data_IF_832781566170
#
_entry.id   IF_832781566170
#
_cell.length_a   1.000
_cell.length_b   1.000
_cell.length_c   1.000
_cell.angle_alpha   90.00
_cell.angle_beta   90.00
_cell.angle_gamma   90.00
#
_symmetry.space_group_name_H-M   'P 1'
#
loop_
_entity.id
_entity.type
_entity.pdbx_description
1 polymer ?
#
# COMPACT_ATOMS: atom_id res chain seq x y z
N UNK A 1 11.92 34.36 -39.85
CA UNK A 1 11.06 34.32 -38.43
C UNK A 1 11.88 32.58 -38.13
N UNK A 2 12.16 32.92 -37.52
CA UNK A 2 13.35 31.48 -36.74
C UNK A 2 12.56 31.86 -35.35
N UNK A 3 11.17 31.04 -34.55
CA UNK A 3 11.24 31.12 -33.36
C UNK A 3 10.78 29.15 -32.43
N UNK A 4 12.17 29.51 -31.64
CA UNK A 4 11.93 28.22 -30.55
C UNK A 4 11.59 27.16 -30.70
N UNK A 5 12.59 26.01 -30.44
CA UNK A 5 12.63 24.66 -30.46
C UNK A 5 13.31 24.65 -29.20
N UNK A 6 13.26 25.25 -28.61
CA UNK A 6 13.95 25.33 -26.89
C UNK A 6 13.25 24.83 -26.09
N UNK A 7 11.79 24.90 -26.15
CA UNK A 7 11.01 24.52 -24.89
C UNK A 7 10.50 23.18 -24.38
N UNK A 8 10.65 22.42 -25.35
CA UNK A 8 10.07 21.15 -25.44
C UNK A 8 11.15 19.76 -24.80
N UNK A 9 12.11 20.09 -25.18
CA UNK A 9 13.52 18.99 -24.32
C UNK A 9 13.75 19.29 -22.82
N UNK A 10 13.29 20.28 -21.96
CA UNK A 10 12.98 20.22 -20.35
C UNK A 10 12.27 19.56 -19.69
N UNK A 11 10.81 18.73 -20.59
CA UNK A 11 10.53 17.95 -19.77
C UNK A 11 10.17 16.73 -20.17
N UNK A 12 11.38 16.26 -20.62
CA UNK A 12 11.44 14.72 -21.11
C UNK A 12 12.40 14.17 -20.01
N UNK A 13 13.32 15.07 -19.83
CA UNK A 13 14.32 14.85 -18.74
C UNK A 13 14.23 14.33 -17.08
N UNK A 14 13.57 14.34 -16.86
CA UNK A 14 13.04 13.91 -15.01
C UNK A 14 12.20 13.03 -15.07
N UNK A 15 12.05 11.99 -16.04
CA UNK A 15 11.09 10.53 -15.81
C UNK A 15 11.86 9.24 -15.47
N UNK A 16 13.38 9.86 -16.13
CA UNK A 16 14.04 8.50 -16.07
C UNK A 16 15.59 8.24 -14.90
N UNK A 17 15.34 8.77 -13.76
CA UNK A 17 16.12 8.67 -12.06
C UNK A 17 15.64 8.29 -10.72
N UNK A 18 14.67 6.96 -11.23
CA UNK A 18 14.13 6.41 -10.00
C UNK A 18 14.04 4.97 -10.28
N UNK A 19 14.87 3.80 -11.50
CA UNK A 19 14.73 2.87 -10.84
C UNK A 19 16.38 2.54 -10.91
N UNK A 20 16.73 2.65 -9.27
CA UNK A 20 17.69 2.23 -8.97
C UNK A 20 18.44 2.27 -7.51
N UNK A 21 17.73 1.93 -6.79
CA UNK A 21 18.43 1.70 -5.30
C UNK A 21 17.57 0.21 -5.09
N UNK A 22 17.66 -0.76 -5.27
CA UNK A 22 17.43 -2.67 -4.92
C UNK A 22 19.14 -2.77 -5.43
N UNK A 23 20.07 -2.73 -4.88
CA UNK A 23 21.31 -3.69 -5.18
C UNK A 23 21.77 -3.20 -3.68
N UNK A 24 22.09 -4.07 -3.16
CA UNK A 24 23.31 -5.36 -3.28
C UNK A 24 24.07 -5.86 -1.88
N UNK A 25 23.35 -7.62 -1.91
CA UNK A 25 24.59 -8.38 -1.16
C UNK A 25 24.48 -9.27 -2.02
N UNK A 26 25.52 -10.27 -2.90
CA UNK A 26 25.55 -11.06 -3.62
C UNK A 26 26.33 -11.94 -2.41
N UNK A 27 25.31 -13.05 -2.47
CA UNK A 27 25.89 -14.33 -2.20
C UNK A 27 25.28 -15.22 -3.06
N UNK A 28 25.47 -15.60 -4.37
CA UNK A 28 24.86 -17.04 -4.68
C UNK A 28 24.90 -18.13 -3.94
N UNK A 29 23.85 -18.76 -3.39
CA UNK A 29 23.53 -19.77 -3.15
C UNK A 29 22.11 -20.76 -3.95
N UNK A 30 22.23 -21.61 -4.36
CA UNK A 30 21.50 -22.73 -4.92
C UNK A 30 20.06 -22.48 -4.64
N UNK A 31 19.04 -22.30 -5.57
CA UNK A 31 17.26 -22.36 -5.62
C UNK A 31 17.14 -23.28 -4.66
N UNK A 32 16.96 -22.60 -3.29
CA UNK A 32 15.11 -22.56 -2.74
C UNK A 32 14.99 -21.26 -2.86
N UNK A 33 13.58 -21.50 -3.34
CA UNK A 33 12.93 -20.23 -3.34
C UNK A 33 12.42 -19.54 -2.25
N UNK A 34 13.42 -18.42 -2.20
CA UNK A 34 13.04 -17.45 -0.89
C UNK A 34 11.56 -17.29 -0.21
N UNK A 35 11.24 -18.02 0.36
CA UNK A 35 10.20 -18.01 1.27
C UNK A 35 10.17 -16.53 2.24
N UNK A 36 11.15 -15.23 1.75
CA UNK A 36 10.68 -14.13 2.28
C UNK A 36 9.76 -13.51 2.13
N UNK A 37 8.90 -12.60 3.10
CA UNK A 37 8.30 -11.76 2.43
C UNK A 37 8.91 -10.99 1.30
N UNK A 38 7.91 -10.68 0.53
CA UNK A 38 7.92 -10.09 -0.85
C UNK A 38 6.61 -8.79 -1.20
N UNK A 39 6.82 -7.57 -1.86
CA UNK A 39 6.13 -6.94 -2.37
C UNK A 39 6.40 -6.50 -3.55
N UNK A 40 5.17 -6.64 -4.40
CA UNK A 40 5.26 -6.28 -6.14
C UNK A 40 4.08 -5.57 -6.12
N UNK A 41 4.46 -4.49 -7.22
CA UNK A 41 3.15 -3.87 -7.42
C UNK A 41 2.92 -4.38 -9.26
N UNK A 42 1.74 -4.24 -9.73
CA UNK A 42 1.52 -5.18 -11.69
C UNK A 42 -0.11 -3.95 -11.14
N UNK A 43 -0.38 -3.62 -11.90
CA UNK A 43 -1.30 -2.17 -12.52
C UNK A 43 -2.15 -2.20 -11.61
N UNK A 44 -1.35 -1.06 -11.17
CA UNK A 44 -1.49 -0.39 -9.65
C UNK A 44 -2.50 -1.57 -8.58
N UNK A 45 -1.90 -2.76 -8.48
CA UNK A 45 -2.73 -3.64 -7.32
C UNK A 45 -0.46 -3.75 -6.77
N UNK A 46 -1.16 -3.47 -5.70
CA UNK A 46 0.27 -3.92 -4.53
C UNK A 46 -0.02 -5.19 -4.19
N UNK A 47 1.04 -6.26 -4.49
CA UNK A 47 0.59 -7.91 -3.86
C UNK A 47 1.60 -8.24 -2.95
N UNK A 48 1.46 -8.12 -1.94
CA UNK A 48 2.14 -8.75 -0.24
C UNK A 48 2.14 -10.07 -0.31
N UNK A 49 3.24 -10.86 -0.63
CA UNK A 49 3.36 -12.48 -0.29
C UNK A 49 3.77 -12.82 0.84
N UNK A 50 4.02 -14.14 1.10
CA UNK A 50 4.60 -14.57 2.53
C UNK A 50 4.60 -13.80 3.62
N UNK A 51 3.70 -13.08 3.96
CA UNK A 51 3.37 -12.24 5.05
C UNK A 51 3.36 -13.29 6.10
N UNK A 52 3.31 -14.46 6.26
CA UNK A 52 3.29 -15.35 7.73
C UNK A 52 4.84 -15.29 8.22
N UNK A 53 5.73 -15.17 6.94
CA UNK A 53 7.07 -14.76 7.48
C UNK A 53 7.38 -13.53 7.56
N UNK A 54 6.51 -12.52 8.35
CA UNK A 54 6.81 -11.25 9.31
C UNK A 54 6.75 -11.37 10.69
N UNK A 55 7.56 -11.24 11.21
CA UNK A 55 7.79 -10.89 12.83
C UNK A 55 6.72 -10.21 13.08
N UNK A 56 5.90 -9.99 14.57
CA UNK A 56 5.31 -9.16 15.35
C UNK A 56 5.78 -7.40 15.16
N UNK A 57 4.85 -6.77 14.36
CA UNK A 57 5.75 -5.18 14.53
C UNK A 57 6.16 -4.88 13.48
N UNK A 58 6.65 -6.46 12.33
CA UNK A 58 7.51 -6.09 11.34
C UNK A 58 6.91 -5.61 10.08
N UNK A 59 7.38 -4.69 9.54
CA UNK A 59 6.58 -4.14 8.40
C UNK A 59 7.29 -4.23 6.77
N UNK A 60 6.63 -4.60 6.14
CA UNK A 60 6.69 -4.27 4.10
C UNK A 60 6.39 -3.69 3.61
N UNK A 61 7.38 -2.30 3.18
CA UNK A 61 7.01 -1.26 2.66
C UNK A 61 7.28 -1.05 1.12
N UNK A 62 6.55 -0.85 -0.12
CA UNK A 62 7.25 -0.90 -1.40
C UNK A 62 6.86 0.81 -1.87
N UNK A 63 7.11 1.50 -2.60
CA UNK A 63 6.81 2.97 -3.64
C UNK A 63 6.22 2.72 -4.49
N UNK A 64 5.20 3.44 -4.80
CA UNK A 64 4.51 3.17 -5.90
C UNK A 64 3.72 4.93 -6.24
N UNK A 65 2.94 5.19 -7.38
CA UNK A 65 3.47 6.49 -7.48
C UNK A 65 1.28 6.57 -7.69
N UNK A 66 0.91 7.88 -7.31
CA UNK A 66 -0.41 7.81 -6.57
C UNK A 66 -1.28 8.06 -8.35
N UNK A 67 -2.73 8.51 -8.54
CA UNK A 67 -3.47 8.68 -9.56
C UNK A 67 -2.91 10.30 -10.22
N UNK A 68 -2.38 10.80 -9.21
CA UNK A 68 -2.03 12.29 -9.58
C UNK A 68 -0.33 12.23 -10.32
N UNK A 69 0.22 11.17 -10.29
CA UNK A 69 1.66 10.99 -10.36
C UNK A 69 2.42 11.51 -9.31
N UNK A 70 2.09 11.69 -8.35
CA UNK A 70 2.92 11.79 -6.94
C UNK A 70 3.48 10.69 -6.37
N UNK A 71 4.76 10.76 -5.83
CA UNK A 71 5.49 9.87 -5.07
C UNK A 71 4.60 8.89 -3.93
N UNK A 72 4.11 8.20 -3.54
CA UNK A 72 3.43 7.56 -2.19
C UNK A 72 3.96 6.04 -1.54
N UNK A 73 3.77 5.87 -0.56
CA UNK A 73 4.25 4.13 -0.80
C UNK A 73 2.87 3.68 0.29
N UNK A 74 3.00 2.20 -0.05
CA UNK A 74 1.91 1.13 0.78
C UNK A 74 2.59 0.39 1.53
N UNK A 75 2.33 0.19 2.87
CA UNK A 75 2.89 -0.76 3.88
C UNK A 75 1.95 -1.49 4.31
N UNK A 76 1.92 -2.88 4.65
CA UNK A 76 1.71 -3.51 5.30
C UNK A 76 2.58 -4.36 6.74
N UNK A 77 1.66 -4.33 7.68
CA UNK A 77 2.83 -4.54 8.74
C UNK A 77 2.28 -5.51 9.75
N UNK A 78 2.68 -6.43 10.29
CA UNK A 78 1.88 -7.71 11.22
C UNK A 78 1.71 -6.77 12.53
N UNK A 79 0.47 -7.09 13.02
CA UNK A 79 -0.10 -6.37 14.40
C UNK A 79 -0.20 -7.65 15.68
N UNK A 80 0.05 -8.73 15.44
CA UNK A 80 0.29 -10.00 16.07
C UNK A 80 1.55 -10.20 17.14
N UNK A 81 1.28 -9.98 18.09
CA UNK A 81 2.03 -10.07 19.17
C UNK A 81 2.90 -11.37 19.85
N UNK A 82 2.22 -12.80 18.55
CA UNK A 82 2.66 -14.09 19.32
C UNK A 82 3.79 -14.82 17.98
N UNK A 83 5.33 -14.71 19.25
CA UNK A 83 6.21 -15.62 18.28
C UNK A 83 5.81 -16.79 17.69
N UNK A 84 4.40 -17.47 17.87
CA UNK A 84 4.63 -18.81 17.26
C UNK A 84 4.58 -19.02 16.00
N UNK A 85 5.54 -19.94 15.66
CA UNK A 85 6.08 -20.29 14.37
C UNK A 85 5.04 -21.32 13.62
N UNK A 86 3.86 -21.85 13.96
CA UNK A 86 2.51 -22.31 13.85
C UNK A 86 1.73 -21.54 12.75
N UNK A 87 1.56 -22.03 11.83
CA UNK A 87 0.94 -21.71 10.91
C UNK A 87 -0.49 -21.20 11.43
N UNK A 88 -0.33 -19.89 11.52
CA UNK A 88 -1.98 -19.04 12.01
C UNK A 88 -2.71 -19.37 11.18
N UNK A 89 -4.03 -19.59 11.79
CA UNK A 89 -5.23 -19.44 11.32
C UNK A 89 -6.21 -18.40 11.09
N UNK A 90 -5.14 -17.16 12.19
CA UNK A 90 -5.44 -16.03 11.84
C UNK A 90 -4.43 -15.37 12.06
N UNK A 91 -4.04 -14.51 10.95
CA UNK A 91 -3.56 -13.12 11.19
C UNK A 91 -4.04 -11.78 10.96
N UNK A 92 -3.28 -10.65 11.61
CA UNK A 92 -3.36 -9.62 12.05
C UNK A 92 -3.15 -8.43 11.19
N UNK A 93 -3.25 -7.61 10.27
CA UNK A 93 -2.60 -6.59 9.58
C UNK A 93 -3.36 -5.15 9.52
N UNK A 94 -2.23 -4.83 9.27
CA UNK A 94 -1.90 -2.79 9.41
C UNK A 94 -1.96 -2.39 8.07
N UNK A 95 -2.63 -2.32 7.24
CA UNK A 95 -2.55 -2.01 5.88
C UNK A 95 -2.66 0.00 5.45
N UNK A 96 -1.27 0.04 5.47
CA UNK A 96 -1.52 1.82 5.02
C UNK A 96 -1.06 2.42 3.68
N UNK A 97 -1.21 3.40 3.67
CA UNK A 97 -0.83 4.72 2.61
C UNK A 97 -0.26 5.70 3.00
N UNK A 98 1.11 6.18 2.62
CA UNK A 98 1.56 7.60 2.89
C UNK A 98 2.19 8.17 1.61
N UNK A 99 0.79 9.14 0.85
CA UNK A 99 0.98 9.74 -0.31
C UNK A 99 1.93 11.26 0.33
N UNK A 100 2.11 12.49 -0.72
CA UNK A 100 2.57 13.60 -0.50
C UNK A 100 1.30 14.59 0.71
N UNK A 101 0.37 13.74 0.45
CA UNK A 101 -0.82 15.24 1.45
C UNK A 101 -1.70 14.10 1.98
N UNK A 102 -1.79 12.59 1.83
CA UNK A 102 -2.64 12.00 2.25
C UNK A 102 -1.98 10.95 2.73
N UNK A 103 -2.34 10.58 4.26
CA UNK A 103 -1.69 9.34 4.86
C UNK A 103 -3.26 8.84 5.91
N UNK A 104 -3.24 7.54 5.25
CA UNK A 104 -4.13 6.52 5.64
C UNK A 104 -3.73 5.21 5.67
N UNK A 105 -4.81 4.79 7.00
CA UNK A 105 -4.21 3.09 7.41
C UNK A 105 -5.89 2.97 8.00
N UNK A 106 -5.86 1.36 7.86
CA UNK A 106 -6.52 0.38 8.86
C UNK A 106 -5.81 -0.84 9.13
N UNK A 107 -7.01 -1.23 10.36
CA UNK A 107 -6.76 -3.00 10.97
C UNK A 107 -7.08 -3.79 10.09
N UNK A 108 -6.94 -4.67 9.63
CA UNK A 108 -8.00 -5.99 9.38
C UNK A 108 -7.41 -7.74 9.97
N UNK A 109 -8.20 -8.43 10.51
CA UNK A 109 -8.27 -9.77 10.13
C UNK A 109 -8.17 -10.34 9.39
N UNK A 110 -7.70 -11.37 9.17
CA UNK A 110 -7.75 -12.79 7.80
C UNK A 110 -7.33 -13.62 8.94
N UNK A 111 -8.83 -14.71 8.46
CA UNK A 111 -8.93 -16.37 8.91
C UNK A 111 -9.42 -16.96 7.77
N UNK A 112 -8.38 -18.03 7.58
CA UNK A 112 -8.90 -18.84 6.25
C UNK A 112 -9.01 -18.30 5.00
N UNK A 113 -8.45 -17.42 4.81
CA UNK A 113 -8.54 -16.69 3.60
C UNK A 113 -9.51 -15.76 3.40
N UNK A 114 -10.04 -15.59 4.53
CA UNK A 114 -10.92 -14.21 4.44
C UNK A 114 -11.23 -12.90 5.47
N UNK A 115 -11.90 -12.35 4.95
CA UNK A 115 -11.57 -10.88 6.40
C UNK A 115 -12.66 -11.29 7.04
N UNK A 116 -12.43 -11.46 8.64
CA UNK A 116 -13.16 -11.59 9.80
C UNK A 116 -13.51 -10.30 10.57
N UNK A 117 -12.48 -9.42 10.15
CA UNK A 117 -12.67 -8.12 11.40
C UNK A 117 -11.85 -7.15 10.27
N UNK A 118 -12.83 -5.63 10.49
CA UNK A 118 -11.74 -4.39 10.16
C UNK A 118 -12.07 -3.60 11.02
N UNK A 119 -11.09 -3.18 11.57
CA UNK A 119 -11.13 -1.95 13.05
C UNK A 119 -10.00 -1.14 12.86
N UNK A 120 -10.49 0.00 14.03
CA UNK A 120 -9.77 1.66 14.00
C UNK A 120 -8.78 1.91 12.72
N UNK A 121 -9.05 3.07 12.27
CA UNK A 121 -8.21 3.85 11.21
C UNK A 121 -7.95 4.95 11.73
N UNK A 122 -6.93 5.47 10.31
CA UNK A 122 -6.63 6.86 10.87
C UNK A 122 -6.81 7.53 9.24
N UNK A 123 -7.17 8.80 8.91
CA UNK A 123 -6.51 9.30 8.02
C UNK A 123 -6.08 11.15 8.54
N UNK A 124 -4.86 11.14 7.83
CA UNK A 124 -4.76 12.63 7.97
C UNK A 124 -4.09 13.51 6.55
N UNK A 125 -4.98 14.55 6.47
CA UNK A 125 -4.50 15.08 5.25
C UNK A 125 -3.65 16.45 5.61
N UNK A 126 -3.18 17.04 5.07
CA UNK A 126 -2.01 17.82 4.56
C UNK A 126 -2.85 19.08 3.43
N UNK A 127 -3.05 20.24 3.85
CA UNK A 127 -3.54 21.23 2.94
C UNK A 127 -5.50 20.68 2.47
N UNK A 128 -5.51 19.89 3.20
CA UNK A 128 -7.38 19.72 2.76
C UNK A 128 -7.76 19.08 4.23
N UNK A 129 -9.16 18.83 4.11
CA UNK A 129 -9.72 18.48 4.89
C UNK A 129 -10.86 17.23 4.59
N UNK A 130 -10.94 16.14 5.20
CA UNK A 130 -11.63 15.02 4.76
C UNK A 130 -12.99 14.66 5.46
N UNK A 131 -13.79 14.07 4.80
CA UNK A 131 -15.58 13.59 5.38
C UNK A 131 -15.71 12.59 4.90
N UNK A 132 -17.22 11.88 5.50
CA UNK A 132 -17.71 10.46 5.01
C UNK A 132 -16.81 9.36 4.89
N UNK A 133 -16.00 9.33 6.46
CA UNK A 133 -15.17 8.34 6.54
C UNK A 133 -15.66 6.77 6.55
N UNK A 134 -15.58 5.85 6.20
CA UNK A 134 -16.15 4.42 6.45
C UNK A 134 -15.22 3.72 6.22
N UNK A 135 -15.05 2.74 7.26
CA UNK A 135 -14.32 1.58 7.46
C UNK A 135 -15.53 0.69 6.79
N UNK A 136 -15.10 -0.34 5.91
CA UNK A 136 -16.50 -1.21 5.56
C UNK A 136 -15.55 -3.16 5.27
N UNK A 137 -16.43 -3.86 5.75
CA UNK A 137 -15.53 -4.94 5.70
C UNK A 137 -16.57 -6.27 5.06
N UNK A 138 -16.24 -7.56 4.56
CA UNK A 138 -16.58 -9.05 4.08
C UNK A 138 -15.71 -9.28 4.07
N UNK A 139 -16.39 -11.00 3.63
CA UNK A 139 -15.74 -12.09 3.98
C UNK A 139 -14.47 -11.91 2.78
N UNK A 140 -14.36 -10.87 1.96
CA UNK A 140 -13.05 -10.94 0.38
C UNK A 140 -12.21 -9.45 0.40
N UNK A 141 -12.80 -8.77 1.40
CA UNK A 141 -12.25 -7.58 1.73
C UNK A 141 -12.66 -6.40 2.54
N UNK A 142 -11.93 -5.92 3.09
CA UNK A 142 -11.74 -4.63 3.90
C UNK A 142 -11.31 -3.30 3.10
N UNK A 143 -12.15 -2.37 3.40
CA UNK A 143 -11.73 -0.79 2.52
C UNK A 143 -12.31 0.25 3.16
N UNK A 144 -11.28 1.30 3.78
CA UNK A 144 -11.18 2.18 4.18
C UNK A 144 -12.00 3.10 2.92
N UNK A 145 -12.80 4.19 2.93
CA UNK A 145 -13.23 5.13 2.20
C UNK A 145 -13.71 6.45 2.36
N UNK A 146 -13.15 7.37 2.08
CA UNK A 146 -13.54 9.24 2.44
C UNK A 146 -13.54 9.85 1.27
N UNK A 147 -14.11 11.32 1.60
CA UNK A 147 -14.35 11.92 0.68
C UNK A 147 -12.64 13.08 1.44
N UNK A 148 -12.04 13.45 0.18
CA UNK A 148 -11.11 14.51 0.30
C UNK A 148 -11.40 15.48 -0.27
N UNK A 149 -11.44 17.15 1.10
CA UNK A 149 -12.00 18.24 0.47
C UNK A 149 -10.86 18.87 -0.03
N UNK A 150 -10.59 19.87 -0.83
CA UNK A 150 -9.90 21.07 -1.19
C UNK A 150 -10.16 21.93 0.01
N UNK A 151 -9.02 22.75 0.76
CA UNK A 151 -9.14 23.56 1.70
C UNK A 151 -10.43 24.66 1.79
N UNK A 152 -10.26 25.16 -0.21
CA UNK A 152 -11.28 26.31 -0.27
C UNK A 152 -12.90 25.98 -0.70
N UNK A 153 -12.90 24.80 -0.27
CA UNK A 153 -14.09 23.69 -0.56
C UNK A 153 -14.45 23.70 -2.10
N UNK A 154 -13.75 24.05 -3.17
CA UNK A 154 -14.27 23.76 -4.46
C UNK A 154 -14.17 22.58 -5.44
N UNK A 155 -13.53 21.94 -5.07
CA UNK A 155 -13.08 20.52 -5.32
C UNK A 155 -13.09 19.01 -4.19
N UNK A 156 -13.57 18.26 -4.64
CA UNK A 156 -13.51 17.07 -3.71
C UNK A 156 -13.33 15.88 -4.80
N UNK A 157 -12.88 14.67 -3.90
CA UNK A 157 -12.92 13.66 -4.70
C UNK A 157 -13.10 12.27 -3.55
N UNK A 158 -13.34 11.19 -4.24
CA UNK A 158 -13.79 9.97 -2.98
C UNK A 158 -12.30 9.10 -3.00
N UNK A 159 -11.79 9.09 -2.13
CA UNK A 159 -9.92 8.54 -1.89
C UNK A 159 -10.72 6.52 -0.85
N UNK A 160 -9.89 6.14 -1.36
CA UNK A 160 -10.31 4.77 -0.90
C UNK A 160 -8.59 3.74 -0.75
N UNK A 161 -8.91 3.15 0.13
CA UNK A 161 -7.80 2.09 0.82
C UNK A 161 -8.72 0.24 0.78
N UNK A 162 -7.52 -0.30 0.36
CA UNK A 162 -8.86 -1.56 0.28
C UNK A 162 -7.52 -2.61 0.27
N UNK A 163 -7.87 -3.72 1.40
CA UNK A 163 -6.99 -4.52 1.48
C UNK A 163 -7.69 -6.04 1.10
N UNK A 164 -7.56 -7.06 0.19
CA UNK A 164 -8.10 -8.04 -0.32
C UNK A 164 -7.14 -9.44 0.15
N UNK A 165 -7.67 -10.33 1.07
CA UNK A 165 -6.87 -11.46 1.19
C UNK A 165 -6.60 -12.61 0.38
N UNK A 166 -5.36 -13.04 -0.60
CA UNK A 166 -5.18 -14.13 -1.07
C UNK A 166 -4.49 -15.57 -0.57
N UNK A 167 -4.78 -16.53 -1.63
CA UNK A 167 -3.97 -17.54 -1.14
C UNK A 167 -4.26 -18.49 0.27
N UNK A 168 -3.39 -18.41 1.19
CA UNK A 168 -3.85 -19.51 2.62
C UNK A 168 -3.12 -18.26 3.63
N UNK A 169 -3.63 -17.09 3.64
CA UNK A 169 -3.68 -16.34 4.63
C UNK A 169 -2.14 -15.43 4.73
N UNK A 170 -1.40 -15.88 4.06
CA UNK A 170 -0.06 -15.08 3.87
C UNK A 170 -0.10 -14.09 2.52
N UNK A 171 -0.83 -13.64 2.09
CA UNK A 171 -1.23 -13.01 0.88
C UNK A 171 -1.99 -11.98 0.65
N UNK A 172 -2.06 -10.81 0.66
CA UNK A 172 -2.64 -9.57 0.62
C UNK A 172 -2.42 -8.82 -0.44
N UNK A 173 -3.40 -8.49 -1.58
CA UNK A 173 -3.55 -7.22 -2.44
C UNK A 173 -3.74 -6.07 -1.44
N UNK A 174 -3.33 -5.36 -2.04
CA UNK A 174 -3.40 -3.89 -1.53
C UNK A 174 -3.92 -2.89 -2.78
N UNK A 175 -5.20 -2.31 -3.29
CA UNK A 175 -5.42 -1.18 -4.27
C UNK A 175 -5.76 0.03 -3.25
N UNK A 176 -5.88 1.16 -4.10
CA UNK A 176 -6.14 2.36 -3.77
C UNK A 176 -6.47 3.57 -4.53
N UNK A 177 -6.95 4.74 -4.36
CA UNK A 177 -6.77 5.80 -4.66
C UNK A 177 -7.11 7.16 -4.14
N UNK A 178 -6.08 7.98 -4.53
CA UNK A 178 -5.93 8.70 -3.26
C UNK A 178 -5.60 10.32 -4.35
#
# INVERSE_FOLDING_TARGET
MIMSTRKFIKKLAASLLFIAVVMSFGVQSAFAESNSPKATVKNNVVTFSNLDQLKANEKLTIAVVDSNGDPATITIESVDNSISRVAKSSNSWKVSYKGVVIHAYFYMTVTNNKVTNAWDYSITTLGSTYSDASLTYNSSSAKLTFTSNAYNGIASHTCWLKGTPRGTNNEVDVTYSM
#
